data_IF_229923516569
#
_entry.id   IF_229923516569
#
_cell.length_a   1.000
_cell.length_b   1.000
_cell.length_c   1.000
_cell.angle_alpha   90.00
_cell.angle_beta   90.00
_cell.angle_gamma   90.00
#
_symmetry.space_group_name_H-M   'P 1'
#
loop_
_entity.id
_entity.type
_entity.pdbx_description
1 polymer ?
#
# COMPACT_ATOMS: atom_id res chain seq x y z
N UNK A 1 9.66 -5.02 26.48
CA UNK A 1 8.58 -5.79 26.11
C UNK A 1 8.64 -6.01 24.38
N UNK A 2 9.27 -6.84 24.18
CA UNK A 2 8.94 -6.95 22.85
C UNK A 2 7.31 -7.15 21.80
N UNK A 3 6.96 -5.84 21.42
CA UNK A 3 5.70 -6.05 20.55
C UNK A 3 5.47 -7.21 19.80
N UNK A 4 5.02 -8.14 20.26
CA UNK A 4 4.55 -9.08 19.36
C UNK A 4 4.49 -9.09 17.72
N UNK A 5 5.21 -10.34 17.65
CA UNK A 5 5.66 -10.36 16.31
C UNK A 5 4.93 -10.79 15.47
N UNK A 6 3.90 -10.77 15.03
CA UNK A 6 2.66 -11.41 14.63
C UNK A 6 1.86 -11.24 13.78
N UNK A 7 1.39 -9.78 13.81
CA UNK A 7 -0.02 -9.14 13.16
C UNK A 7 0.09 -8.18 12.11
N UNK A 8 1.29 -7.59 11.70
CA UNK A 8 1.25 -6.51 11.17
C UNK A 8 1.27 -6.47 10.36
N UNK A 9 0.53 -5.87 8.80
CA UNK A 9 0.76 -6.12 7.74
C UNK A 9 1.55 -4.43 6.93
N UNK A 10 2.25 -4.48 7.11
CA UNK A 10 3.19 -2.87 6.56
C UNK A 10 2.92 -3.07 5.01
N UNK A 11 2.46 -1.44 4.19
CA UNK A 11 2.33 -1.62 3.27
C UNK A 11 3.54 -0.50 2.97
N UNK A 12 4.51 -0.95 2.27
CA UNK A 12 5.59 -0.41 1.58
C UNK A 12 5.92 0.67 0.08
N UNK A 13 4.31 0.78 0.00
CA UNK A 13 4.03 1.65 -1.28
C UNK A 13 5.34 2.51 -1.74
N UNK A 14 5.53 3.50 -1.02
CA UNK A 14 6.54 4.35 -0.92
C UNK A 14 8.26 3.97 -1.74
N UNK A 15 8.70 2.90 -0.92
CA UNK A 15 9.51 2.32 -1.57
C UNK A 15 9.96 1.36 -2.94
N UNK A 16 8.71 1.38 -3.25
CA UNK A 16 8.16 0.21 -4.08
C UNK A 16 8.48 1.32 -5.18
N UNK A 17 7.59 2.62 -5.16
CA UNK A 17 7.63 3.77 -6.64
C UNK A 17 8.81 4.23 -6.79
N UNK A 18 9.72 4.65 -5.73
CA UNK A 18 10.79 5.00 -5.37
C UNK A 18 11.82 4.09 -6.19
N UNK A 19 12.04 2.56 -6.06
CA UNK A 19 12.47 1.98 -6.42
C UNK A 19 12.15 1.78 -8.37
N UNK A 20 11.07 1.63 -8.80
CA UNK A 20 10.58 1.84 -9.97
C UNK A 20 10.43 2.58 -11.00
N UNK A 21 11.34 4.19 -9.96
CA UNK A 21 10.64 5.36 -10.65
C UNK A 21 9.42 5.21 -11.23
N UNK A 22 8.52 5.34 -10.58
CA UNK A 22 7.06 5.29 -11.12
C UNK A 22 6.12 5.68 -10.10
N UNK A 23 5.06 6.61 -10.60
CA UNK A 23 3.86 7.31 -9.91
C UNK A 23 2.97 6.93 -9.22
N UNK A 24 2.08 7.18 -8.12
CA UNK A 24 0.92 6.39 -7.68
C UNK A 24 -0.05 6.11 -8.91
N UNK A 25 -0.07 7.54 -9.73
CA UNK A 25 -0.98 7.36 -10.42
C UNK A 25 -1.34 6.41 -11.30
N UNK A 26 0.53 6.04 -11.85
CA UNK A 26 0.84 5.15 -13.06
C UNK A 26 0.61 3.62 -12.10
N UNK A 27 0.74 3.69 -11.00
CA UNK A 27 0.41 2.80 -10.47
C UNK A 27 -1.02 1.95 -10.49
N UNK A 28 -1.82 3.24 -10.24
CA UNK A 28 -3.56 3.34 -10.23
C UNK A 28 -4.01 2.80 -11.50
N UNK A 29 -3.97 2.51 -12.68
CA UNK A 29 -3.80 2.58 -13.93
C UNK A 29 -3.63 1.33 -14.35
N UNK A 30 -2.01 0.61 -13.88
CA UNK A 30 -1.51 -0.43 -13.64
C UNK A 30 -2.23 -1.45 -13.00
N UNK A 31 -3.21 -1.25 -12.22
CA UNK A 31 -3.61 -2.35 -10.94
C UNK A 31 -5.09 -2.25 -11.74
N UNK A 32 -5.60 -1.51 -11.90
CA UNK A 32 -7.18 -1.17 -12.43
C UNK A 32 -8.02 -0.65 -10.53
N UNK A 33 -7.08 0.12 -9.75
CA UNK A 33 -7.46 0.63 -8.34
C UNK A 33 -7.34 2.03 -8.52
N UNK A 34 -8.67 2.67 -8.10
CA UNK A 34 -8.35 4.56 -7.86
C UNK A 34 -7.42 4.88 -7.13
N UNK A 35 -6.63 5.95 -7.25
CA UNK A 35 -5.53 6.76 -6.57
C UNK A 35 -6.58 6.87 -5.48
N UNK A 36 -7.98 6.80 -4.85
CA UNK A 36 -8.16 7.35 -3.80
C UNK A 36 -7.59 5.64 -2.72
N UNK A 37 -8.17 4.15 -3.41
CA UNK A 37 -7.89 3.35 -2.68
C UNK A 37 -6.81 3.07 -2.14
N UNK A 38 -5.48 3.04 -3.30
CA UNK A 38 -3.99 3.48 -3.48
C UNK A 38 -3.51 4.81 -2.38
N UNK A 39 -3.99 6.01 -2.27
CA UNK A 39 -3.85 6.86 -0.95
C UNK A 39 -4.18 6.42 0.54
N UNK A 40 -5.18 5.52 0.57
CA UNK A 40 -5.88 5.01 1.69
C UNK A 40 -4.55 3.57 2.17
N UNK A 41 -4.18 2.93 0.97
CA UNK A 41 -2.84 1.85 1.02
C UNK A 41 -1.65 2.76 1.23
N UNK A 42 -1.20 3.38 1.20
CA UNK A 42 -0.30 4.28 1.12
C UNK A 42 0.38 5.11 2.48
N UNK A 43 -1.40 5.29 2.70
CA UNK A 43 -1.00 6.41 4.28
C UNK A 43 -1.27 5.65 5.51
N UNK A 44 -1.52 4.09 5.49
CA UNK A 44 -1.92 3.10 6.61
C UNK A 44 -2.74 3.23 7.03
N UNK A 45 -4.01 4.19 6.18
CA UNK A 45 -5.47 4.39 6.78
C UNK A 45 -6.73 3.21 5.81
N UNK A 46 -5.97 2.16 5.42
CA UNK A 46 -6.50 1.10 5.21
C UNK A 46 -7.30 0.33 6.50
N UNK A 47 -8.55 0.53 6.38
CA UNK A 47 -9.10 -0.22 7.52
C UNK A 47 -8.85 -1.89 7.91
N UNK A 48 -9.04 -2.77 6.14
CA UNK A 48 -9.32 -4.13 6.24
C UNK A 48 -8.27 -4.61 4.73
N UNK A 49 -8.10 -5.10 4.12
CA UNK A 49 -7.66 -6.01 3.13
C UNK A 49 -8.46 -7.36 3.19
N UNK A 50 -9.15 -7.69 1.99
CA UNK A 50 -9.89 -8.73 1.63
C UNK A 50 -8.64 -9.81 0.47
N UNK A 51 -8.46 -10.47 1.22
CA UNK A 51 -7.95 -11.76 0.21
C UNK A 51 -9.06 -12.58 -0.49
N UNK A 52 -9.09 -13.08 -1.68
CA UNK A 52 -9.52 -13.99 -2.11
C UNK A 52 -9.18 -14.98 -3.21
#
# INVERSE_FOLDING_TARGET
MPAEEGTLIVVKLDDLLHARRMTLTELADRVGLTLANLSILKTGKAKAIRFS
#
